data_IF_587469521721
#
_entry.id   IF_587469521721
#
_cell.length_a   1.000
_cell.length_b   1.000
_cell.length_c   1.000
_cell.angle_alpha   90.00
_cell.angle_beta   90.00
_cell.angle_gamma   90.00
#
_symmetry.space_group_name_H-M   'P 1'
#
loop_
_entity.id
_entity.type
_entity.pdbx_description
1 polymer ?
#
# COMPACT_ATOMS: atom_id res chain seq x y z
N UNK A 1 -22.26 -86.44 5.67
CA UNK A 1 -22.77 -84.98 6.62
C UNK A 1 -21.39 -84.05 6.14
N UNK A 2 -21.10 -83.81 4.97
CA UNK A 2 -20.06 -83.05 4.61
C UNK A 2 -20.66 -81.64 4.14
N UNK A 3 -21.88 -81.78 2.93
CA UNK A 3 -22.34 -80.23 2.49
C UNK A 3 -23.17 -79.41 4.00
N UNK A 4 -23.05 -79.73 4.90
CA UNK A 4 -23.81 -78.50 6.20
C UNK A 4 -22.72 -77.63 6.40
N UNK A 5 -21.13 -78.57 6.64
CA UNK A 5 -20.07 -77.57 6.99
C UNK A 5 -19.56 -76.93 5.82
N UNK A 6 -19.76 -77.12 4.30
CA UNK A 6 -19.90 -76.32 3.25
C UNK A 6 -20.28 -75.39 3.24
N UNK A 7 -21.63 -75.40 3.63
CA UNK A 7 -22.72 -74.65 3.57
C UNK A 7 -22.09 -73.34 4.50
N UNK A 8 -21.71 -73.57 5.77
CA UNK A 8 -21.55 -72.72 7.01
C UNK A 8 -20.02 -72.13 6.93
N UNK A 9 -19.02 -72.77 6.19
CA UNK A 9 -17.99 -71.90 5.75
C UNK A 9 -18.23 -70.80 4.25
N UNK A 10 -19.16 -70.92 3.44
CA UNK A 10 -19.54 -70.11 2.93
C UNK A 10 -20.42 -69.03 3.15
N UNK A 11 -21.18 -69.29 4.19
CA UNK A 11 -21.91 -68.52 4.87
C UNK A 11 -21.32 -67.23 5.59
N UNK A 12 -19.76 -68.16 6.64
CA UNK A 12 -18.77 -67.37 7.14
C UNK A 12 -17.78 -66.34 6.19
N UNK A 13 -17.21 -67.34 5.03
CA UNK A 13 -16.90 -65.99 3.94
C UNK A 13 -18.27 -65.15 3.35
N UNK A 14 -18.81 -65.28 3.12
CA UNK A 14 -19.77 -63.95 2.92
C UNK A 14 -20.01 -62.51 3.73
N UNK A 15 -19.98 -63.31 5.35
CA UNK A 15 -20.50 -62.42 6.25
C UNK A 15 -18.96 -61.99 6.26
N UNK A 16 -18.05 -62.50 6.27
CA UNK A 16 -16.49 -61.55 6.34
C UNK A 16 -16.49 -60.58 5.39
N UNK A 17 -16.85 -60.83 4.18
CA UNK A 17 -16.96 -60.26 3.18
C UNK A 17 -17.84 -58.68 3.58
N UNK A 18 -18.95 -58.63 3.92
CA UNK A 18 -19.47 -58.32 4.24
C UNK A 18 -19.46 -57.30 5.62
N UNK A 19 -18.67 -57.48 6.29
CA UNK A 19 -17.94 -57.25 7.51
C UNK A 19 -16.72 -56.52 7.02
N UNK A 20 -16.07 -56.60 5.97
CA UNK A 20 -14.92 -55.84 5.19
C UNK A 20 -15.28 -54.72 4.84
N UNK A 21 -16.11 -54.75 3.64
CA UNK A 21 -16.60 -53.76 3.20
C UNK A 21 -17.46 -52.91 4.00
N UNK A 22 -17.91 -53.28 4.94
CA UNK A 22 -18.79 -52.09 5.79
C UNK A 22 -17.26 -51.10 6.82
N UNK A 23 -16.35 -52.48 7.17
CA UNK A 23 -15.29 -51.28 7.25
C UNK A 23 -14.24 -50.68 6.56
N UNK A 24 -14.19 -50.84 5.21
CA UNK A 24 -13.86 -50.30 3.80
C UNK A 24 -14.59 -48.52 3.99
N UNK A 25 -15.75 -49.24 3.58
CA UNK A 25 -17.11 -47.97 3.13
C UNK A 25 -16.71 -46.88 4.56
N UNK A 26 -16.87 -47.05 5.81
CA UNK A 26 -16.47 -46.42 7.05
C UNK A 26 -14.98 -45.45 6.84
N UNK A 27 -14.04 -46.39 6.53
CA UNK A 27 -12.50 -45.64 6.70
C UNK A 27 -12.65 -44.50 5.43
N UNK A 28 -13.01 -44.93 4.32
CA UNK A 28 -13.21 -43.96 2.85
C UNK A 28 -14.14 -43.07 3.52
N UNK A 29 -15.41 -43.27 4.06
CA UNK A 29 -16.14 -41.90 4.39
C UNK A 29 -15.24 -41.03 5.46
N UNK A 30 -14.60 -41.87 6.55
CA UNK A 30 -14.33 -40.70 7.49
C UNK A 30 -12.74 -40.21 6.57
N UNK A 31 -11.97 -40.63 5.44
CA UNK A 31 -11.12 -40.18 5.03
C UNK A 31 -11.29 -38.95 4.37
N UNK A 32 -12.45 -39.17 3.24
CA UNK A 32 -12.81 -37.89 2.86
C UNK A 32 -13.34 -36.56 3.51
N UNK A 33 -14.05 -36.95 4.94
CA UNK A 33 -14.51 -36.09 6.10
C UNK A 33 -13.21 -35.08 6.67
N UNK A 34 -12.10 -36.11 6.75
CA UNK A 34 -11.32 -35.76 7.07
C UNK A 34 -10.90 -34.39 6.23
N UNK A 35 -10.65 -34.88 5.26
CA UNK A 35 -10.09 -34.16 3.92
C UNK A 35 -10.90 -32.95 3.88
N UNK A 36 -11.89 -33.22 3.78
CA UNK A 36 -12.84 -31.73 3.69
C UNK A 36 -12.57 -31.05 4.58
N UNK A 37 -12.35 -31.15 5.95
CA UNK A 37 -12.66 -30.24 7.46
C UNK A 37 -11.06 -29.61 7.18
N UNK A 38 -10.34 -30.39 6.84
CA UNK A 38 -9.15 -29.59 6.71
C UNK A 38 -8.23 -28.56 5.84
N UNK A 39 -9.34 -28.91 4.48
CA UNK A 39 -9.20 -27.59 3.60
C UNK A 39 -10.00 -26.63 3.88
N UNK A 40 -11.50 -26.87 4.86
CA UNK A 40 -11.85 -25.86 5.50
C UNK A 40 -11.00 -25.13 6.10
N UNK A 41 -10.89 -25.65 7.38
CA UNK A 41 -9.65 -24.95 8.17
C UNK A 41 -8.21 -24.31 7.46
N UNK A 42 -7.22 -24.74 6.39
CA UNK A 42 -6.67 -24.39 6.07
C UNK A 42 -7.05 -23.00 5.26
N UNK A 43 -8.60 -22.97 4.70
CA UNK A 43 -8.83 -21.62 3.86
C UNK A 43 -9.20 -20.67 4.89
N UNK A 44 -10.01 -21.11 5.98
CA UNK A 44 -10.33 -20.13 6.90
C UNK A 44 -9.15 -19.47 7.58
N UNK A 45 -7.69 -20.56 8.35
CA UNK A 45 -6.54 -19.52 7.96
C UNK A 45 -5.93 -18.96 7.42
N UNK A 46 -5.95 -19.32 5.92
CA UNK A 46 -5.74 -18.06 5.15
C UNK A 46 -6.64 -16.76 4.85
N UNK A 47 -7.62 -16.99 4.96
CA UNK A 47 -8.85 -15.80 5.56
C UNK A 47 -8.38 -14.58 6.48
N UNK A 48 -8.26 -15.55 8.19
CA UNK A 48 -7.98 -14.81 9.34
C UNK A 48 -6.44 -14.05 8.70
N UNK A 49 -5.20 -14.61 8.06
CA UNK A 49 -4.64 -14.19 7.70
C UNK A 49 -4.04 -12.76 7.25
N UNK A 50 -5.05 -13.04 5.82
CA UNK A 50 -5.76 -11.86 4.73
C UNK A 50 -6.26 -10.76 5.62
N UNK A 51 -6.97 -11.29 6.56
CA UNK A 51 -7.60 -9.79 7.35
C UNK A 51 -6.89 -8.94 8.52
N UNK A 52 -6.00 -10.14 8.86
CA UNK A 52 -4.80 -9.68 9.38
C UNK A 52 -4.05 -8.36 9.12
N UNK A 53 -3.55 -9.01 8.38
CA UNK A 53 -2.82 -8.23 7.12
C UNK A 53 -3.32 -6.93 6.84
N UNK A 54 -4.36 -7.10 6.66
CA UNK A 54 -5.52 -5.66 5.81
C UNK A 54 -5.86 -4.70 6.77
N UNK A 55 -5.83 -5.29 8.11
CA UNK A 55 -6.45 -4.37 8.99
C UNK A 55 -5.08 -3.94 9.53
N UNK A 56 -4.03 -4.59 9.18
CA UNK A 56 -2.37 -3.81 9.49
C UNK A 56 -2.43 -2.78 8.67
N UNK A 57 -2.35 -2.89 7.55
CA UNK A 57 -2.46 -1.75 6.08
C UNK A 57 -3.21 -0.75 6.64
N UNK A 58 -4.84 -1.08 6.50
CA UNK A 58 -5.56 0.02 7.23
C UNK A 58 -5.04 0.44 8.39
N UNK A 59 -4.82 0.38 9.33
CA UNK A 59 -4.14 0.89 10.34
C UNK A 59 -2.92 2.09 10.64
N UNK A 60 -1.82 1.09 9.38
CA UNK A 60 -0.56 1.89 8.88
C UNK A 60 -0.83 3.32 8.55
N UNK A 61 -2.37 3.28 7.33
CA UNK A 61 -3.11 4.59 6.39
C UNK A 61 -3.52 5.13 7.06
N UNK A 62 -3.68 4.76 8.50
CA UNK A 62 -5.03 5.88 9.37
C UNK A 62 -4.00 6.51 9.91
N UNK A 63 -2.92 5.67 10.68
CA UNK A 63 -2.02 6.43 11.83
C UNK A 63 -1.05 7.75 10.64
N UNK A 64 -0.97 7.27 9.22
CA UNK A 64 -0.24 8.56 8.94
C UNK A 64 -1.10 9.75 8.20
N UNK A 65 -2.69 9.31 8.18
CA UNK A 65 -3.51 10.33 7.82
C UNK A 65 -3.80 11.30 8.70
N UNK A 66 -3.26 10.85 10.15
CA UNK A 66 -3.63 11.28 11.39
C UNK A 66 -2.26 12.37 11.57
N UNK A 67 -0.78 11.98 10.78
CA UNK A 67 -0.04 12.85 10.99
C UNK A 67 -0.13 14.71 10.92
N UNK A 68 0.45 15.26 11.89
CA UNK A 68 0.53 16.95 11.71
C UNK A 68 0.89 17.09 10.14
N UNK A 69 1.88 16.76 9.41
CA UNK A 69 2.45 16.75 8.32
C UNK A 69 1.09 16.60 7.10
N UNK A 70 0.86 15.09 7.26
CA UNK A 70 -0.77 14.97 6.37
C UNK A 70 -1.80 16.30 6.88
N UNK A 71 -1.95 16.86 7.86
CA UNK A 71 -3.34 17.56 7.93
C UNK A 71 -3.05 18.53 7.63
N UNK A 72 -1.66 18.74 7.77
CA UNK A 72 -1.23 20.49 7.17
C UNK A 72 -1.07 20.61 5.56
N UNK A 73 -0.62 19.05 5.12
CA UNK A 73 -0.76 19.32 3.82
C UNK A 73 -1.92 19.54 2.98
N UNK A 74 -3.24 18.92 3.94
CA UNK A 74 -4.29 18.80 3.64
C UNK A 74 -5.00 20.78 3.52
N UNK A 75 -4.25 20.99 5.12
CA UNK A 75 -5.13 22.28 5.26
C UNK A 75 -4.65 23.49 4.44
N UNK A 76 -3.26 23.36 3.85
CA UNK A 76 -2.69 24.40 2.71
C UNK A 76 -3.63 23.47 1.48
N UNK A 77 -3.64 22.52 0.70
CA UNK A 77 -3.91 22.19 -0.45
C UNK A 77 -5.73 22.69 -0.58
N UNK A 78 -5.90 22.53 0.02
CA UNK A 78 -7.65 22.41 0.03
C UNK A 78 -7.94 23.34 0.64
N UNK A 79 -7.42 23.90 1.90
CA UNK A 79 -8.49 24.93 2.56
C UNK A 79 -7.67 26.22 2.26
N UNK A 80 -6.32 26.26 1.68
CA UNK A 80 -5.57 27.76 1.66
C UNK A 80 -5.12 27.86 2.54
N UNK A 81 -5.06 27.08 4.09
CA UNK A 81 -4.56 28.14 5.41
C UNK A 81 -3.36 27.29 5.29
N UNK A 82 -2.31 28.38 6.04
CA UNK A 82 -1.67 29.24 6.32
C UNK A 82 -1.46 28.95 8.33
N UNK A 83 0.00 28.52 8.69
CA UNK A 83 0.26 28.75 9.93
C UNK A 83 0.42 30.59 10.70
N UNK A 84 0.02 30.68 11.45
CA UNK A 84 0.30 31.90 11.65
C UNK A 84 1.72 32.73 12.49
N UNK A 85 2.93 31.80 12.01
CA UNK A 85 3.95 32.11 12.04
C UNK A 85 4.54 32.09 10.41
N UNK A 86 3.65 31.90 9.34
CA UNK A 86 3.92 31.77 7.76
C UNK A 86 3.83 32.96 6.89
N UNK A 87 4.95 33.27 6.41
CA UNK A 87 4.81 34.38 5.34
C UNK A 87 4.51 34.19 3.63
N UNK A 88 3.32 34.25 3.07
CA UNK A 88 3.32 34.00 1.49
C UNK A 88 3.40 35.33 1.03
N UNK A 89 3.93 35.19 0.16
CA UNK A 89 4.44 36.10 -1.09
C UNK A 89 3.98 35.88 -2.36
N UNK A 90 2.40 36.64 -2.80
CA UNK A 90 2.57 36.21 -3.80
C UNK A 90 2.99 37.30 -5.26
N UNK A 91 3.89 36.32 -5.92
CA UNK A 91 4.26 36.63 -7.23
C UNK A 91 3.58 37.18 -8.12
N UNK A 92 3.12 38.52 -8.26
CA UNK A 92 2.47 39.07 -9.28
C UNK A 92 3.28 39.20 -11.00
N UNK A 93 3.06 37.94 -11.61
CA UNK A 93 3.69 38.17 -12.95
C UNK A 93 2.53 38.82 -13.35
N UNK A 94 3.01 40.34 -13.62
CA UNK A 94 2.61 41.05 -14.46
C UNK A 94 2.00 42.38 -13.35
N UNK A 95 3.43 43.53 -12.93
CA UNK A 95 3.08 44.79 -12.81
C UNK A 95 4.26 45.56 -12.85
N UNK A 96 4.49 45.39 -14.31
CA UNK A 96 5.37 46.96 -14.97
C UNK A 96 4.85 47.75 -14.74
N UNK A 97 5.22 48.66 -13.61
CA UNK A 97 4.94 49.95 -13.74
C UNK A 97 3.84 50.59 -12.70
N UNK A 98 4.43 51.21 -11.62
CA UNK A 98 3.41 52.18 -11.24
C UNK A 98 4.54 53.59 -10.40
N UNK A 99 5.44 54.05 -10.55
CA UNK A 99 5.62 55.68 -9.82
C UNK A 99 5.42 55.50 -8.77
N UNK A 100 6.47 55.75 -7.78
CA UNK A 100 6.63 57.54 -7.26
C UNK A 100 8.18 57.95 -7.29
N UNK A 101 8.60 59.57 -7.74
CA UNK A 101 9.94 59.93 -7.44
C UNK A 101 10.43 60.32 -6.56
N UNK A 102 11.67 60.28 -6.72
CA UNK A 102 13.08 60.39 -5.68
C UNK A 102 14.08 60.69 -6.83
N UNK A 103 13.92 62.31 -6.66
CA UNK A 103 15.19 63.21 -7.40
C UNK A 103 16.54 62.81 -6.96
N UNK A 104 17.20 62.16 -7.58
CA UNK A 104 18.63 62.49 -7.59
C UNK A 104 19.53 62.08 -8.94
N UNK A 105 19.97 62.64 -9.63
CA UNK A 105 20.75 62.63 -10.97
C UNK A 105 21.74 61.80 -10.55
N UNK A 106 21.90 60.39 -11.26
CA UNK A 106 23.42 60.14 -11.22
C UNK A 106 23.52 59.70 -12.48
N UNK A 107 23.98 60.47 -13.77
CA UNK A 107 24.36 59.96 -15.10
C UNK A 107 25.47 59.15 -14.55
N UNK A 108 25.25 57.86 -15.11
CA UNK A 108 25.94 56.81 -15.43
C UNK A 108 25.74 56.12 -16.91
N UNK A 109 26.36 56.40 -18.03
CA UNK A 109 26.32 55.76 -19.81
C UNK A 109 25.99 54.41 -19.53
N UNK A 110 24.63 54.18 -20.45
CA UNK A 110 24.94 52.71 -20.93
C UNK A 110 25.81 52.26 -21.79
N UNK A 111 26.50 50.85 -21.03
CA UNK A 111 27.17 50.43 -21.83
C UNK A 111 26.11 49.14 -22.09
N UNK A 112 25.09 49.11 -23.23
CA UNK A 112 24.52 48.06 -23.63
C UNK A 112 25.07 47.18 -24.11
N UNK A 113 26.18 46.23 -23.14
CA UNK A 113 26.41 44.48 -23.55
C UNK A 113 25.61 44.09 -22.74
N UNK A 114 24.79 43.35 -22.85
CA UNK A 114 23.67 42.64 -22.19
C UNK A 114 24.72 41.32 -22.18
N UNK A 115 25.49 41.22 -20.70
CA UNK A 115 26.21 40.14 -20.78
C UNK A 115 25.44 38.99 -20.29
N UNK A 116 25.55 37.74 -21.34
CA UNK A 116 24.90 36.49 -21.23
C UNK A 116 25.01 36.09 -19.70
N UNK A 117 23.56 35.15 -19.64
CA UNK A 117 23.77 35.28 -17.91
C UNK A 117 25.65 34.36 -17.05
N UNK A 118 25.21 33.12 -18.67
CA UNK A 118 26.98 32.23 -18.12
C UNK A 118 27.79 33.09 -17.82
N UNK A 119 28.32 34.10 -18.22
CA UNK A 119 29.55 35.26 -18.27
C UNK A 119 29.53 35.81 -16.77
N UNK A 120 28.38 36.14 -16.07
CA UNK A 120 27.92 36.72 -14.83
C UNK A 120 28.44 35.73 -14.12
N UNK A 121 27.77 34.36 -14.03
CA UNK A 121 28.59 33.46 -12.93
C UNK A 121 29.79 33.21 -12.72
N UNK A 122 30.10 33.00 -14.10
CA UNK A 122 31.52 33.10 -14.57
C UNK A 122 32.54 33.97 -13.33
N UNK A 123 32.26 35.06 -13.76
CA UNK A 123 32.82 36.29 -13.13
C UNK A 123 32.80 36.18 -11.61
N UNK A 124 31.58 36.07 -11.37
CA UNK A 124 31.07 35.95 -9.45
C UNK A 124 31.80 34.29 -9.12
N UNK A 125 32.22 33.71 -9.48
CA UNK A 125 33.09 32.27 -9.03
C UNK A 125 34.64 32.35 -8.78
N UNK A 126 34.97 33.20 -9.97
CA UNK A 126 36.22 33.35 -10.50
C UNK A 126 37.34 34.16 -10.38
N UNK A 127 36.26 35.68 -10.43
CA UNK A 127 36.93 36.92 -10.09
C UNK A 127 38.30 37.37 -9.16
N UNK A 128 38.26 36.06 -7.83
CA UNK A 128 39.02 36.02 -7.22
C UNK A 128 40.06 35.41 -6.98
N UNK A 129 40.90 35.19 -7.99
CA UNK A 129 41.81 34.06 -7.99
C UNK A 129 43.09 34.96 -8.48
#
# INVERSE_FOLDING_TARGET
MNKKKFSFVIIFFIAGIVLAVFILSNAVREAYRSRSIEKEVENLKKEAERIQSENKELAERIAYLETPEFQEKIAKEKLNLQKADENVVVVKQGAAKENQPSNEQITVQEDLREIPNYRKWWDFFFKYN
#
